data_IF_620603252621
#
_entry.id   IF_620603252621
#
_cell.length_a   1.000
_cell.length_b   1.000
_cell.length_c   1.000
_cell.angle_alpha   90.00
_cell.angle_beta   90.00
_cell.angle_gamma   90.00
#
_symmetry.space_group_name_H-M   'P 1'
#
loop_
_entity.id
_entity.type
_entity.pdbx_description
1 polymer ?
#
# COMPACT_ATOMS: atom_id res chain seq x y z
N UNK A 1 16.85 -5.46 4.39
CA UNK A 1 15.55 -4.85 3.31
C UNK A 1 14.70 -4.76 3.75
N UNK A 2 13.66 -3.64 2.96
CA UNK A 2 12.23 -3.91 3.49
C UNK A 2 11.99 -4.02 1.86
N UNK A 3 10.80 -4.77 1.44
CA UNK A 3 9.98 -5.32 0.80
C UNK A 3 9.33 -4.32 0.43
N UNK A 4 9.19 -3.91 -1.22
CA UNK A 4 8.54 -3.15 -2.03
C UNK A 4 7.07 -3.53 -1.93
N UNK A 5 5.84 -3.37 -1.37
CA UNK A 5 4.45 -3.49 -1.70
C UNK A 5 4.05 -2.98 -2.23
N UNK A 6 3.05 -3.03 -3.65
CA UNK A 6 2.41 -3.08 -4.64
C UNK A 6 0.92 -3.52 -4.51
N UNK A 7 0.71 -1.87 -4.29
CA UNK A 7 -0.99 -1.42 -3.83
C UNK A 7 -1.74 -1.05 -4.84
N UNK A 8 -3.18 -1.47 -4.70
CA UNK A 8 -3.93 -1.01 -5.87
C UNK A 8 -5.25 -0.10 -5.03
N UNK A 9 -5.34 0.64 -4.78
CA UNK A 9 -6.29 1.26 -4.37
C UNK A 9 -7.65 1.63 -5.65
N UNK A 10 -8.90 1.31 -4.71
CA UNK A 10 -10.15 1.53 -5.70
C UNK A 10 -10.80 2.55 -4.90
N UNK A 11 -11.09 3.44 -5.78
CA UNK A 11 -12.09 4.67 -4.80
C UNK A 11 -13.79 4.20 -5.51
N UNK A 12 -14.35 3.80 -4.58
CA UNK A 12 -15.99 3.25 -5.02
C UNK A 12 -16.55 4.59 -4.82
N UNK A 13 -17.59 5.54 -5.41
CA UNK A 13 -17.63 6.46 -5.08
C UNK A 13 -18.71 6.81 -7.05
N UNK A 14 -19.44 8.64 -6.69
CA UNK A 14 -20.13 8.68 -8.04
C UNK A 14 -18.55 9.58 -8.94
N UNK A 15 -18.45 10.07 -10.19
CA UNK A 15 -17.63 10.10 -10.73
C UNK A 15 -17.19 11.75 -10.40
N UNK A 16 -18.41 12.20 -10.09
CA UNK A 16 -17.83 13.89 -9.19
C UNK A 16 -16.46 13.52 -7.91
N UNK A 17 -17.31 12.63 -7.25
CA UNK A 17 -16.50 12.15 -5.81
C UNK A 17 -15.41 11.68 -5.94
N UNK A 18 -15.01 10.68 -7.16
CA UNK A 18 -13.71 10.28 -7.38
C UNK A 18 -12.87 11.41 -7.94
N UNK A 19 -13.33 12.40 -8.77
CA UNK A 19 -12.65 13.38 -9.34
C UNK A 19 -12.07 14.14 -8.43
N UNK A 20 -12.98 14.18 -7.21
CA UNK A 20 -12.05 15.24 -5.79
C UNK A 20 -11.55 14.18 -5.10
N UNK A 21 -11.35 13.18 -5.08
CA UNK A 21 -10.77 12.66 -4.34
C UNK A 21 -9.02 12.30 -5.06
N UNK A 22 -9.27 12.07 -6.47
CA UNK A 22 -8.08 11.99 -7.50
C UNK A 22 -7.11 13.54 -7.55
N UNK A 23 -8.44 14.48 -7.32
CA UNK A 23 -7.74 16.47 -7.31
C UNK A 23 -6.90 16.34 -6.17
N UNK A 24 -7.88 15.65 -4.91
CA UNK A 24 -6.89 16.15 -3.45
C UNK A 24 -5.40 15.16 -3.25
N UNK A 25 -5.43 14.10 -3.68
CA UNK A 25 -4.39 13.38 -2.74
C UNK A 25 -3.41 13.28 -4.52
N UNK A 26 -3.25 13.99 -5.43
CA UNK A 26 -2.00 14.36 -6.00
C UNK A 26 -1.25 14.79 -5.35
N UNK A 27 0.23 14.16 -5.86
CA UNK A 27 1.70 14.97 -5.74
C UNK A 27 1.58 16.49 -6.32
N UNK A 28 2.47 16.98 -5.04
CA UNK A 28 3.10 18.63 -5.90
C UNK A 28 3.62 18.59 -7.31
N UNK A 29 4.15 17.61 -8.03
CA UNK A 29 5.10 17.45 -8.95
C UNK A 29 3.93 16.59 -9.85
N UNK A 30 2.98 16.43 -9.76
CA UNK A 30 1.77 16.03 -10.45
C UNK A 30 1.49 14.39 -10.79
N UNK A 31 2.44 13.60 -9.37
CA UNK A 31 1.95 12.29 -9.09
C UNK A 31 0.66 11.87 -8.60
N UNK A 32 0.34 11.04 -9.16
CA UNK A 32 -1.46 10.37 -8.78
C UNK A 32 -1.78 9.91 -7.46
N UNK A 33 -0.62 9.74 -6.87
CA UNK A 33 -1.01 9.77 -5.20
C UNK A 33 0.03 10.09 -4.91
N UNK A 34 0.05 11.11 -3.33
CA UNK A 34 1.17 10.96 -2.40
C UNK A 34 0.46 11.21 -1.07
N UNK A 35 0.98 10.66 -0.27
CA UNK A 35 0.64 10.75 0.82
C UNK A 35 1.06 12.02 1.77
N UNK A 36 2.08 13.15 1.34
CA UNK A 36 2.28 13.99 2.35
C UNK A 36 0.66 15.24 1.35
N UNK A 37 0.22 14.76 0.38
CA UNK A 37 -1.17 15.57 0.05
C UNK A 37 -2.49 14.73 1.02
N UNK A 38 -2.37 13.57 1.58
CA UNK A 38 -3.30 12.78 2.39
C UNK A 38 -2.71 13.42 3.96
N UNK A 39 -2.21 13.13 4.58
CA UNK A 39 -1.31 13.78 5.70
C UNK A 39 -0.15 14.18 5.72
N UNK A 40 -0.11 15.33 5.55
CA UNK A 40 1.00 16.29 5.55
C UNK A 40 2.03 16.09 6.60
N UNK A 41 3.54 15.39 6.50
CA UNK A 41 4.55 15.88 7.71
C UNK A 41 5.00 17.03 7.90
N UNK A 42 4.96 17.33 9.70
CA UNK A 42 4.94 18.60 9.99
C UNK A 42 6.07 18.97 9.47
N UNK A 43 6.44 20.37 9.05
CA UNK A 43 7.91 20.87 8.39
C UNK A 43 9.05 20.95 9.01
N UNK A 44 9.00 21.04 10.70
CA UNK A 44 9.82 21.03 11.79
C UNK A 44 10.76 19.20 11.69
N UNK A 45 9.75 18.33 11.14
CA UNK A 45 10.20 16.71 10.63
C UNK A 45 10.90 16.74 9.40
N UNK A 46 10.78 17.49 8.22
CA UNK A 46 11.59 17.31 7.11
C UNK A 46 12.96 17.80 7.20
N UNK A 47 13.83 18.72 8.18
CA UNK A 47 15.11 18.79 8.38
C UNK A 47 15.81 17.73 8.42
N UNK A 48 16.96 17.99 8.09
CA UNK A 48 18.10 16.93 8.51
C UNK A 48 18.56 16.92 9.96
N UNK A 49 17.85 17.57 10.45
CA UNK A 49 18.07 17.82 12.39
C UNK A 49 17.39 17.28 12.86
N UNK A 50 17.38 16.32 14.43
CA UNK A 50 16.61 15.56 15.19
C UNK A 50 15.23 17.16 15.79
N UNK A 51 14.23 17.56 15.21
CA UNK A 51 13.65 18.82 15.74
C UNK A 51 12.76 18.09 16.91
N UNK A 52 13.18 18.26 18.38
CA UNK A 52 12.55 18.94 19.55
C UNK A 52 11.21 19.36 19.34
N UNK A 53 10.25 18.70 18.85
CA UNK A 53 8.67 19.12 18.34
C UNK A 53 8.27 19.75 19.70
N UNK A 54 8.52 21.02 20.23
CA UNK A 54 8.47 21.82 21.31
C UNK A 54 6.57 21.92 21.49
N UNK A 55 5.88 21.98 20.44
CA UNK A 55 4.85 22.48 20.10
C UNK A 55 3.40 21.72 19.76
N UNK A 56 3.88 20.41 19.68
CA UNK A 56 2.22 19.80 19.27
C UNK A 56 2.24 18.65 20.50
N UNK A 57 0.54 19.22 21.35
CA UNK A 57 0.46 18.19 22.37
C UNK A 57 0.86 16.37 22.83
N UNK A 58 1.97 16.35 22.85
CA UNK A 58 2.64 15.61 23.10
C UNK A 58 2.46 14.99 25.09
N UNK A 59 1.68 14.13 25.26
CA UNK A 59 1.11 13.55 26.66
C UNK A 59 2.83 13.30 27.29
N UNK A 60 2.63 13.93 28.50
CA UNK A 60 4.02 14.09 29.36
C UNK A 60 5.04 13.09 29.32
N UNK A 61 5.91 12.90 28.86
CA UNK A 61 7.01 11.95 28.48
C UNK A 61 7.22 11.06 27.15
N UNK A 62 6.58 11.26 26.14
CA UNK A 62 6.73 11.17 24.72
C UNK A 62 7.90 11.20 24.41
N UNK A 63 8.83 10.81 23.86
CA UNK A 63 10.39 11.05 23.18
C UNK A 63 9.53 11.60 21.73
N UNK A 64 10.52 12.77 21.06
CA UNK A 64 10.64 13.10 19.84
C UNK A 64 10.59 12.23 18.80
N UNK A 65 9.17 11.87 17.78
CA UNK A 65 9.12 11.21 16.88
C UNK A 65 10.05 11.24 15.76
N UNK A 66 10.98 10.64 15.33
CA UNK A 66 11.99 11.09 13.94
C UNK A 66 11.31 10.95 13.15
N UNK A 67 11.36 10.99 11.64
CA UNK A 67 11.16 11.27 10.44
C UNK A 67 10.45 9.48 10.10
N UNK A 68 11.40 8.54 10.31
CA UNK A 68 10.77 7.16 9.63
C UNK A 68 9.80 6.60 10.93
N UNK A 69 9.74 7.33 12.14
CA UNK A 69 8.69 6.40 13.05
C UNK A 69 7.32 7.61 12.88
N UNK A 70 7.61 8.51 12.65
CA UNK A 70 5.81 9.64 12.15
C UNK A 70 5.28 9.00 10.78
N UNK A 71 6.32 8.90 9.63
CA UNK A 71 5.95 8.15 8.72
C UNK A 71 5.11 6.46 8.43
N UNK A 72 6.04 5.71 9.78
CA UNK A 72 5.35 4.62 10.06
C UNK A 72 3.87 4.89 10.53
N UNK A 73 4.01 6.01 11.74
CA UNK A 73 2.54 5.75 12.21
C UNK A 73 1.23 6.50 11.73
N UNK A 74 1.40 7.42 10.59
CA UNK A 74 0.64 8.36 9.86
C UNK A 74 0.40 7.74 8.38
N UNK A 75 1.87 7.20 7.62
CA UNK A 75 1.56 7.03 6.53
C UNK A 75 1.21 5.24 6.51
N UNK A 76 1.71 4.53 7.82
CA UNK A 76 2.14 3.36 7.50
C UNK A 76 3.25 2.37 6.80
N UNK A 77 4.08 3.30 6.44
CA UNK A 77 5.28 3.14 5.39
C UNK A 77 6.51 3.89 5.43
N UNK A 78 7.60 3.32 5.05
CA UNK A 78 8.60 4.07 5.41
C UNK A 78 8.81 5.58 4.23
N UNK A 79 8.48 5.33 3.15
CA UNK A 79 8.60 6.64 2.17
C UNK A 79 6.86 6.99 1.71
N UNK A 80 6.96 8.22 0.89
CA UNK A 80 5.79 8.55 0.18
C UNK A 80 5.31 7.27 -0.84
N UNK A 81 4.19 7.72 -1.33
CA UNK A 81 3.86 6.37 -2.26
C UNK A 81 4.50 6.85 -3.73
N UNK A 82 5.10 5.80 -4.23
CA UNK A 82 5.66 5.99 -5.67
C UNK A 82 4.25 5.11 -6.70
N UNK A 83 3.75 5.87 -7.57
CA UNK A 83 3.08 5.67 -8.68
C UNK A 83 3.59 4.93 -9.82
N UNK A 84 3.07 4.25 -9.82
CA UNK A 84 2.97 2.86 -10.91
C UNK A 84 1.87 3.28 -12.74
N UNK A 85 2.67 3.76 -13.27
CA UNK A 85 2.06 4.27 -14.48
C UNK A 85 1.60 2.51 -15.54
N UNK A 86 0.57 2.14 -15.32
CA UNK A 86 0.17 1.14 -16.22
C UNK A 86 -1.30 0.99 -16.55
N UNK A 87 -1.17 1.54 -18.06
CA UNK A 87 -3.00 1.59 -18.23
C UNK A 87 -3.41 0.56 -18.69
N UNK A 88 -3.19 -0.73 -18.47
CA UNK A 88 -3.86 -2.08 -17.95
C UNK A 88 -4.76 -1.65 -17.00
N UNK A 89 -4.22 -1.06 -15.54
CA UNK A 89 -4.46 -1.20 -14.02
C UNK A 89 -5.33 0.31 -14.05
N UNK A 90 -4.86 1.30 -15.02
CA UNK A 90 -5.22 2.96 -14.73
C UNK A 90 -6.91 2.65 -15.21
N UNK A 91 -7.40 3.04 -14.01
CA UNK A 91 -8.95 3.53 -14.37
C UNK A 91 -9.03 4.57 -13.94
N UNK A 92 -10.57 5.69 -14.42
CA UNK A 92 -10.61 6.90 -13.11
C UNK A 92 -10.20 6.82 -11.76
N UNK A 93 -10.71 5.34 -11.24
CA UNK A 93 -11.42 5.52 -9.85
C UNK A 93 -10.50 4.48 -9.05
N UNK A 94 -8.90 3.99 -10.47
CA UNK A 94 -8.11 2.83 -9.69
C UNK A 94 -6.91 3.73 -9.66
N UNK A 95 -5.84 3.50 -8.94
CA UNK A 95 -4.75 3.54 -9.07
C UNK A 95 -3.10 2.53 -8.57
N UNK A 96 -2.36 2.28 -9.25
CA UNK A 96 -1.64 1.70 -8.65
C UNK A 96 -0.11 2.18 -8.15
N UNK A 97 0.38 2.22 -7.14
CA UNK A 97 1.34 2.32 -6.43
C UNK A 97 2.76 1.37 -5.97
N UNK A 98 3.16 1.84 -5.65
CA UNK A 98 4.34 1.05 -4.44
C UNK A 98 4.32 1.54 -3.07
N UNK A 99 4.54 0.83 -2.22
CA UNK A 99 4.54 1.30 -0.85
C UNK A 99 5.76 0.84 -0.12
N UNK A 100 6.68 0.86 0.72
CA UNK A 100 8.32 0.24 1.19
C UNK A 100 8.24 -0.04 2.33
N UNK A 101 7.99 -1.01 2.83
CA UNK A 101 7.62 -2.51 3.83
C UNK A 101 6.20 -2.16 4.18
N UNK A 102 5.16 -1.64 4.00
CA UNK A 102 4.22 -2.32 4.67
C UNK A 102 2.65 -1.49 3.25
N UNK A 103 1.65 -2.00 3.68
CA UNK A 103 0.73 -0.85 2.60
C UNK A 103 0.26 0.00 3.60
N UNK A 104 -0.60 1.13 3.05
CA UNK A 104 -0.22 2.64 4.16
C UNK A 104 -2.04 2.69 4.27
N UNK A 105 -2.13 1.76 5.17
CA UNK A 105 -3.46 1.53 6.19
C UNK A 105 -3.69 2.74 7.02
N UNK A 106 -2.81 3.46 7.91
CA UNK A 106 -3.24 4.85 8.12
C UNK A 106 -3.57 5.89 7.27
N UNK A 107 -2.38 6.01 6.34
CA UNK A 107 -3.24 7.26 5.37
C UNK A 107 -4.42 6.69 4.66
N UNK A 108 -4.75 5.53 4.75
CA UNK A 108 -6.24 5.03 3.64
C UNK A 108 -7.12 5.26 4.72
N UNK A 109 -6.81 5.22 5.82
CA UNK A 109 -7.94 5.30 7.21
C UNK A 109 -8.30 7.11 6.88
N UNK A 110 -6.99 8.09 7.05
CA UNK A 110 -7.17 9.17 7.15
C UNK A 110 -8.10 10.00 5.70
N UNK A 111 -7.47 9.54 4.46
CA UNK A 111 -8.27 9.79 3.73
C UNK A 111 -9.88 9.22 3.64
N UNK A 112 -10.42 8.04 4.54
CA UNK A 112 -11.19 8.12 4.00
C UNK A 112 -12.81 8.55 5.01
N UNK A 113 -11.77 9.38 6.11
CA UNK A 113 -12.25 10.21 6.97
C UNK A 113 -12.83 11.83 6.45
N UNK A 114 -11.69 11.67 5.65
CA UNK A 114 -12.19 13.44 4.73
C UNK A 114 -12.86 13.36 3.75
N UNK A 115 -13.01 11.79 3.16
CA UNK A 115 -14.26 11.93 2.27
C UNK A 115 -15.09 10.70 2.74
N UNK A 116 -16.11 10.45 4.05
CA UNK A 116 -16.75 9.76 4.31
C UNK A 116 -17.73 9.22 3.58
N UNK A 117 -17.89 10.08 2.41
CA UNK A 117 -19.21 9.15 1.41
C UNK A 117 -18.36 8.26 0.39
N UNK A 118 -17.08 8.32 0.80
CA UNK A 118 -16.92 7.68 -0.04
C UNK A 118 -16.06 6.09 0.22
N UNK A 119 -15.92 5.00 -0.74
CA UNK A 119 -15.62 3.85 0.55
C UNK A 119 -14.20 3.58 -0.57
N UNK A 120 -13.27 3.30 0.16
CA UNK A 120 -11.92 2.92 -0.40
C UNK A 120 -11.46 1.40 -0.20
N UNK A 121 -11.20 0.46 -1.23
CA UNK A 121 -10.44 -0.41 -1.48
C UNK A 121 -9.45 -0.73 -1.74
N UNK A 122 -8.15 -1.67 -0.86
CA UNK A 122 -7.21 -1.43 -1.26
C UNK A 122 -6.74 -2.88 -1.38
N UNK A 123 -5.88 -3.60 -2.40
CA UNK A 123 -5.41 -4.78 -2.77
C UNK A 123 -3.96 -4.46 -2.41
N UNK A 124 -3.02 -5.63 -1.77
CA UNK A 124 -2.14 -5.30 -2.17
C UNK A 124 -1.03 -6.60 -1.72
N UNK A 125 -0.01 -6.44 -2.43
CA UNK A 125 1.24 -8.05 -2.53
C UNK A 125 2.43 -7.52 -2.30
N UNK A 126 3.78 -8.12 -1.48
CA UNK A 126 4.90 -7.98 -1.52
C UNK A 126 5.36 -8.44 -2.84
N UNK A 127 6.62 -8.05 -3.25
CA UNK A 127 7.40 -8.66 -4.58
C UNK A 127 8.69 -9.68 -4.43
N UNK A 128 7.90 -10.26 -3.48
CA UNK A 128 8.63 -11.26 -2.64
C UNK A 128 7.96 -12.59 -2.15
N UNK A 129 7.59 -13.70 -3.46
CA UNK A 129 7.08 -14.95 -2.94
C UNK A 129 5.69 -14.77 -2.22
N UNK A 130 4.93 -13.61 -2.26
CA UNK A 130 3.67 -13.77 -1.49
C UNK A 130 3.49 -13.73 -0.10
N UNK A 131 4.75 -13.78 0.61
CA UNK A 131 5.32 -13.61 2.04
C UNK A 131 4.06 -12.64 2.65
N UNK A 132 3.94 -11.32 2.02
CA UNK A 132 2.49 -10.52 2.87
C UNK A 132 1.68 -9.82 1.52
N UNK A 133 0.62 -10.26 1.48
CA UNK A 133 -0.79 -9.80 0.60
C UNK A 133 -1.76 -9.60 0.97
N UNK A 134 -3.15 -9.16 0.76
CA UNK A 134 -4.33 -9.06 1.59
C UNK A 134 -4.95 -8.09 0.63
N UNK A 135 -6.42 -7.72 1.28
CA UNK A 135 -7.25 -6.53 0.78
C UNK A 135 -7.65 -6.19 2.37
N UNK A 136 -8.30 -4.78 1.82
CA UNK A 136 -9.51 -4.26 2.75
C UNK A 136 -10.02 -3.20 2.78
N UNK A 137 -11.36 -2.99 2.79
CA UNK A 137 -11.82 -1.76 2.44
C UNK A 137 -12.31 -0.97 3.86
N UNK A 138 -12.19 0.24 3.32
CA UNK A 138 -12.58 1.74 4.37
C UNK A 138 -13.22 2.59 4.05
N UNK A 139 -14.42 2.79 5.07
CA UNK A 139 -15.31 4.13 4.66
C UNK A 139 -15.28 4.76 5.95
N UNK A 140 -15.52 6.41 6.09
CA UNK A 140 -15.54 6.90 7.60
C UNK A 140 -14.57 6.48 8.19
N UNK A 141 -13.48 6.22 8.69
CA UNK A 141 -12.66 5.64 8.92
C UNK A 141 -12.62 4.00 9.79
N UNK A 142 -13.83 3.61 9.25
CA UNK A 142 -13.70 2.22 9.57
C UNK A 142 -13.62 1.10 8.59
N UNK A 143 -12.44 0.34 9.56
CA UNK A 143 -12.04 -0.85 8.16
C UNK A 143 -12.80 -2.05 8.04
N UNK A 144 -13.10 -2.41 7.25
CA UNK A 144 -14.02 -3.77 7.12
C UNK A 144 -13.16 -4.66 5.82
N UNK A 145 -13.88 -5.88 6.05
CA UNK A 145 -13.50 -6.75 4.76
C UNK A 145 -11.93 -7.04 4.62
N UNK A 146 -11.69 -6.87 6.13
CA UNK A 146 -9.88 -7.08 5.97
C UNK A 146 -9.52 -8.30 5.79
N UNK A 147 -9.06 -8.79 5.00
CA UNK A 147 -7.85 -10.21 5.13
C UNK A 147 -6.54 -9.78 4.44
N UNK A 148 -5.78 -10.13 5.48
CA UNK A 148 -4.25 -9.96 5.65
C UNK A 148 -3.36 -11.18 6.21
N UNK A 149 -2.35 -11.59 5.31
CA UNK A 149 -1.48 -12.33 5.59
C UNK A 149 0.17 -11.72 5.59
N UNK A 150 0.65 -12.12 6.73
CA UNK A 150 2.01 -12.00 6.86
C UNK A 150 2.52 -13.03 7.21
N UNK A 151 3.33 -13.70 6.20
CA UNK A 151 4.24 -15.21 6.76
C UNK A 151 5.34 -14.89 7.83
N UNK A 152 5.72 -13.72 7.52
CA UNK A 152 7.18 -13.30 8.50
C UNK A 152 6.75 -13.00 10.13
N UNK A 153 5.59 -12.32 9.84
CA UNK A 153 5.21 -12.12 11.44
C UNK A 153 3.45 -13.26 11.83
N UNK A 154 3.39 -14.30 10.96
CA UNK A 154 2.69 -14.82 11.31
C UNK A 154 0.76 -15.04 11.55
N UNK A 155 0.93 -13.97 10.87
CA UNK A 155 -0.31 -13.57 10.94
C UNK A 155 -1.20 -13.88 9.54
N UNK A 156 -2.65 -14.51 9.83
CA UNK A 156 -3.77 -14.87 8.84
C UNK A 156 -3.01 -16.20 8.86
N UNK A 157 -3.92 -16.95 7.52
CA UNK A 157 -3.82 -18.15 7.18
C UNK A 157 -4.53 -18.10 5.99
N UNK A 158 -4.28 -18.00 4.80
CA UNK A 158 -4.79 -17.69 3.28
C UNK A 158 -4.13 -18.91 2.52
N UNK A 159 -5.17 -19.78 2.02
CA UNK A 159 -4.12 -20.45 0.96
C UNK A 159 -3.38 -20.26 0.12
N UNK A 160 -2.28 -20.84 -1.23
CA UNK A 160 -1.53 -20.31 -1.07
C UNK A 160 -2.09 -19.79 -2.88
N UNK A 161 -3.44 -20.24 -3.33
CA UNK A 161 -3.73 -19.83 -4.95
C UNK A 161 -4.53 -18.74 -4.41
N UNK A 162 -4.81 -18.54 -3.09
CA UNK A 162 -5.46 -17.08 -2.88
C UNK A 162 -4.43 -15.76 -2.78
N UNK A 163 -2.89 -16.29 -1.79
CA UNK A 163 -2.31 -15.29 -2.50
C UNK A 163 -1.65 -15.06 -3.76
N UNK A 164 -1.37 -16.45 -5.14
CA UNK A 164 -1.13 -16.28 -5.87
C UNK A 164 -1.96 -15.42 -6.75
N UNK A 165 -3.56 -14.82 -6.33
CA UNK A 165 -4.18 -13.89 -6.54
C UNK A 165 -4.47 -12.71 -6.38
N UNK A 166 -3.97 -12.57 -5.51
CA UNK A 166 -3.24 -11.32 -4.82
C UNK A 166 -1.85 -11.09 -5.52
N UNK A 167 -1.21 -11.54 -5.66
CA UNK A 167 0.14 -11.53 -6.45
C UNK A 167 -0.18 -11.02 -7.84
N UNK A 168 -0.88 -12.09 -8.67
CA UNK A 168 -1.30 -11.32 -10.05
C UNK A 168 -2.53 -10.15 -10.14
N UNK A 169 -3.16 -10.35 -9.44
CA UNK A 169 -3.47 -8.81 -9.38
C UNK A 169 -2.50 -7.55 -9.29
N UNK A 170 -1.96 -7.31 -8.50
CA UNK A 170 -0.89 -6.47 -8.35
C UNK A 170 0.37 -6.44 -9.30
N UNK A 171 0.63 -7.67 -10.17
CA UNK A 171 1.38 -7.73 -10.55
C UNK A 171 1.53 -8.69 -11.73
N UNK A 172 0.10 -7.85 -12.36
CA UNK A 172 -0.16 -8.67 -13.75
C UNK A 172 0.85 -9.40 -14.84
N UNK A 173 1.62 -8.28 -14.88
CA UNK A 173 2.58 -8.62 -16.05
C UNK A 173 3.17 -10.21 -15.94
N UNK A 174 3.86 -10.25 -14.40
CA UNK A 174 4.37 -11.93 -14.39
C UNK A 174 3.37 -12.47 -14.15
N UNK A 175 2.18 -12.84 -14.56
CA UNK A 175 1.48 -13.92 -14.37
C UNK A 175 1.67 -15.07 -15.56
N UNK A 176 2.48 -14.41 -16.61
CA UNK A 176 2.67 -15.69 -17.31
C UNK A 176 3.60 -16.29 -17.33
N UNK A 177 4.81 -15.66 -16.39
CA UNK A 177 5.40 -16.21 -16.20
C UNK A 177 5.20 -17.41 -14.60
N UNK A 178 3.91 -17.61 -14.54
CA UNK A 178 3.71 -18.75 -13.34
C UNK A 178 2.85 -19.88 -13.97
N UNK A 179 3.19 -21.44 -13.60
CA UNK A 179 2.28 -22.13 -13.78
C UNK A 179 2.22 -23.29 -12.69
N UNK A 180 1.29 -24.02 -12.48
CA UNK A 180 1.01 -24.98 -11.87
C UNK A 180 1.77 -26.55 -12.48
N UNK A 181 2.54 -26.92 -11.37
CA UNK A 181 3.48 -28.11 -11.69
C UNK A 181 2.32 -29.26 -11.52
N UNK A 182 2.98 -30.60 -11.66
CA UNK A 182 2.12 -32.00 -11.85
C UNK A 182 1.15 -31.87 -10.47
N UNK A 183 1.83 -31.57 -9.75
CA UNK A 183 1.50 -31.84 -8.40
C UNK A 183 0.80 -30.54 -7.87
N UNK A 184 0.41 -29.65 -8.31
CA UNK A 184 -0.61 -28.09 -8.39
C UNK A 184 0.45 -27.32 -7.54
N UNK A 185 1.35 -27.40 -7.41
CA UNK A 185 2.04 -26.22 -7.03
C UNK A 185 2.70 -25.31 -8.06
N UNK A 186 2.46 -23.85 -7.60
CA UNK A 186 2.88 -22.65 -7.84
C UNK A 186 4.43 -22.77 -8.67
N UNK A 187 4.47 -22.46 -9.79
CA UNK A 187 6.15 -22.95 -9.95
C UNK A 187 6.46 -21.33 -10.84
N UNK A 188 7.44 -20.52 -11.23
CA UNK A 188 8.36 -19.55 -11.62
C UNK A 188 8.39 -21.26 -12.91
N UNK A 189 8.22 -20.58 -14.32
CA UNK A 189 8.70 -21.28 -15.65
C UNK A 189 10.32 -21.14 -16.04
N UNK A 190 10.94 -19.83 -15.00
CA UNK A 190 12.09 -19.67 -15.33
C UNK A 190 13.19 -19.84 -14.63
N UNK A 191 12.54 -20.73 -13.40
CA UNK A 191 13.35 -21.47 -12.33
C UNK A 191 13.66 -22.47 -12.98
N UNK A 192 13.28 -23.77 -13.50
CA UNK A 192 13.27 -24.95 -14.07
C UNK A 192 14.38 -24.61 -14.98
N UNK A 193 14.83 -23.88 -15.63
CA UNK A 193 16.01 -23.80 -17.06
C UNK A 193 17.62 -24.01 -16.05
N UNK A 194 17.48 -23.59 -14.83
CA UNK A 194 18.90 -23.58 -14.00
C UNK A 194 19.57 -25.20 -13.34
N UNK A 195 18.81 -25.84 -13.47
CA UNK A 195 18.52 -26.86 -12.76
C UNK A 195 19.17 -28.35 -13.93
N UNK A 196 19.87 -27.53 -14.85
CA UNK A 196 19.94 -28.60 -16.37
C UNK A 196 21.90 -28.61 -16.75
N UNK A 197 22.76 -27.99 -15.72
CA UNK A 197 24.12 -28.39 -15.96
C UNK A 197 25.16 -29.36 -15.14
#
# INVERSE_FOLDING_TARGET
>A
MSNTVTNILTINGTEDQVAKVRDYIKGSNGESISFQSIVPMPEDLSGEHKVEIKDLPYPEGMKPISVPDWRLQYWGCKWDAEPIRDEAVDAPNRILFNTLGDTPLPAMTILSMLFPEVTFSVIFCDEYEQLYCGEYTISDGDVTNKVWYDAINHIGDIPVDQQMEYFFRTHEYEREMWKKDENGQWVNIYDEEDDGE
#
